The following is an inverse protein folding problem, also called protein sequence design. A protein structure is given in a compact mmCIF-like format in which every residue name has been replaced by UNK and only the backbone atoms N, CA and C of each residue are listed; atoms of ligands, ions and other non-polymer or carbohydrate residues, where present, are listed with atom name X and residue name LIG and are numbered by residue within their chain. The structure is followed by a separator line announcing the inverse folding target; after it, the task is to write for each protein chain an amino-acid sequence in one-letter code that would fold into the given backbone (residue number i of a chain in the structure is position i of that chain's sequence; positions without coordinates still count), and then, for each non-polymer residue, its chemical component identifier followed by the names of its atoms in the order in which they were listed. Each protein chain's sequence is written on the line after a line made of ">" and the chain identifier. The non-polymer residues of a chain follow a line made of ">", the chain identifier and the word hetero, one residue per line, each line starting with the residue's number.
data_IF_747025483300
#
_entry.id   IF_747025483300
#
_cell.length_a   1.000
_cell.length_b   1.000
_cell.length_c   1.000
_cell.angle_alpha   90.00
_cell.angle_beta   90.00
_cell.angle_gamma   90.00
#
_symmetry.space_group_name_H-M   'P 1'
#
loop_
_entity.id
_entity.type
_entity.pdbx_description
1 polymer ?
#
# COMPACT_ATOMS: atom_id res chain seq x y z
N UNK A 1 -70.67 -3.87 20.92
CA UNK A 1 -70.97 -3.44 19.64
C UNK A 1 -69.99 -3.20 18.69
N UNK A 2 -70.87 -4.18 17.68
CA UNK A 2 -70.03 -4.43 16.51
C UNK A 2 -70.64 -3.63 15.26
N UNK A 3 -69.85 -2.49 14.63
CA UNK A 3 -70.38 -1.29 14.08
C UNK A 3 -69.88 -2.25 12.37
N UNK A 4 -71.53 -2.46 11.75
CA UNK A 4 -71.36 -2.82 10.40
C UNK A 4 -71.42 -1.54 9.65
N UNK A 5 -70.59 -2.48 8.67
CA UNK A 5 -70.28 -0.66 7.38
C UNK A 5 -70.86 -1.02 6.35
N UNK A 6 -72.56 -0.60 5.96
CA UNK A 6 -73.37 -0.71 4.82
C UNK A 6 -73.50 0.21 3.74
N UNK A 7 -72.03 0.63 4.11
CA UNK A 7 -72.23 1.97 2.24
C UNK A 7 -70.68 1.18 1.73
N UNK A 8 -71.04 1.02 0.22
CA UNK A 8 -70.43 0.78 -0.74
C UNK A 8 -69.09 1.41 -0.81
N UNK A 9 -67.55 1.43 -0.66
CA UNK A 9 -66.84 2.23 -0.90
C UNK A 9 -66.50 2.72 -2.35
N UNK A 10 -66.82 4.04 -2.65
CA UNK A 10 -66.83 4.71 -3.78
C UNK A 10 -65.24 5.26 -4.16
N UNK A 11 -64.70 4.69 -3.42
CA UNK A 11 -63.19 5.50 -4.04
C UNK A 11 -62.22 4.97 -3.22
N UNK A 12 -61.39 4.19 -3.54
CA UNK A 12 -59.94 4.47 -2.42
C UNK A 12 -58.91 5.03 -3.30
N UNK A 13 -58.00 5.82 -3.34
CA UNK A 13 -56.85 6.42 -3.53
C UNK A 13 -56.04 5.75 -2.68
N UNK A 14 -54.92 5.06 -3.49
CA UNK A 14 -53.66 5.09 -3.00
C UNK A 14 -52.62 5.72 -3.15
N UNK A 15 -51.98 6.24 -1.94
CA UNK A 15 -50.99 6.73 -1.97
C UNK A 15 -49.74 5.60 -2.86
N UNK A 16 -49.29 6.38 -4.21
CA UNK A 16 -48.17 5.94 -4.93
C UNK A 16 -47.04 6.43 -3.85
N UNK A 17 -46.47 5.44 -3.50
CA UNK A 17 -45.41 5.61 -2.65
C UNK A 17 -44.29 6.39 -3.77
N UNK A 18 -44.05 8.08 -3.76
CA UNK A 18 -43.16 8.25 -4.63
C UNK A 18 -41.49 7.70 -4.94
N UNK A 19 -41.48 7.51 -6.21
CA UNK A 19 -40.29 6.52 -6.28
C UNK A 19 -39.56 7.74 -5.29
N UNK A 20 -38.13 6.13 -4.70
CA UNK A 20 -37.10 6.86 -4.21
C UNK A 20 -36.41 7.83 -5.33
N UNK A 21 -35.84 9.32 -4.70
CA UNK A 21 -35.26 10.04 -5.51
C UNK A 21 -34.27 8.92 -5.61
N UNK A 22 -33.57 8.90 -6.85
CA UNK A 22 -31.73 8.70 -6.84
C UNK A 22 -31.32 9.10 -6.09
N UNK A 23 -30.42 7.80 -5.68
CA UNK A 23 -29.25 8.05 -4.26
C UNK A 23 -28.57 8.55 -4.98
N UNK A 24 -27.98 9.84 -3.84
CA UNK A 24 -26.96 11.09 -4.47
C UNK A 24 -25.89 10.29 -4.93
N UNK A 25 -25.46 10.36 -6.26
CA UNK A 25 -23.94 9.83 -6.85
C UNK A 25 -22.50 10.21 -6.35
N UNK A 26 -21.87 9.30 -5.42
CA UNK A 26 -21.17 9.20 -4.56
C UNK A 26 -19.73 10.15 -5.42
N UNK A 27 -19.32 11.42 -5.31
CA UNK A 27 -18.27 11.47 -5.97
C UNK A 27 -17.07 10.76 -5.97
N UNK A 28 -16.46 10.41 -7.10
CA UNK A 28 -15.26 9.23 -7.28
C UNK A 28 -14.18 9.72 -6.53
N UNK A 29 -13.35 9.04 -5.94
CA UNK A 29 -12.60 9.60 -5.16
C UNK A 29 -11.32 8.93 -4.70
N UNK A 30 -10.66 8.42 -5.77
CA UNK A 30 -9.36 7.52 -6.04
C UNK A 30 -8.91 7.09 -4.75
N UNK A 31 -8.88 5.66 -4.50
CA UNK A 31 -8.13 5.65 -2.96
C UNK A 31 -7.11 5.16 -3.00
N UNK A 32 -6.14 5.46 -4.26
CA UNK A 32 -4.78 5.50 -4.20
C UNK A 32 -3.68 7.00 -4.28
N UNK A 33 -5.33 8.27 -3.93
CA UNK A 33 -4.81 9.39 -4.24
C UNK A 33 -5.05 9.85 -2.97
N UNK A 34 -6.31 9.71 -2.07
CA UNK A 34 -6.75 10.43 -1.12
C UNK A 34 -6.13 10.48 -0.19
N UNK A 35 -6.07 11.85 0.65
CA UNK A 35 -5.34 12.23 1.54
C UNK A 35 -4.94 11.36 2.92
N UNK A 36 -4.62 11.13 3.28
CA UNK A 36 -4.50 10.33 4.70
C UNK A 36 -3.75 11.79 5.98
N UNK A 37 -4.73 11.97 6.46
CA UNK A 37 -4.05 13.95 7.54
C UNK A 37 -3.16 12.91 8.56
N UNK A 38 -3.48 11.93 8.79
CA UNK A 38 -2.43 11.88 10.08
C UNK A 38 -3.01 10.15 10.76
N UNK A 39 -1.68 9.00 10.80
CA UNK A 39 -1.74 8.22 11.38
C UNK A 39 -2.74 7.77 12.40
N UNK A 40 -3.69 6.94 11.99
CA UNK A 40 -4.33 6.55 12.74
C UNK A 40 -3.60 5.80 13.92
N UNK A 41 -4.88 6.45 15.24
CA UNK A 41 -4.25 5.69 16.50
C UNK A 41 -4.69 3.93 16.80
N UNK A 42 -3.98 3.61 17.38
CA UNK A 42 -3.92 2.22 17.59
C UNK A 42 -3.06 0.87 17.06
N UNK A 43 -3.12 -0.17 16.35
CA UNK A 43 -2.30 -1.51 15.65
C UNK A 43 -2.67 -1.17 14.66
N UNK A 44 -1.16 -1.33 13.73
CA UNK A 44 -1.58 -0.98 12.31
C UNK A 44 -0.62 -2.65 12.23
N UNK A 45 -1.23 -3.28 10.52
CA UNK A 45 -0.15 -4.23 10.17
C UNK A 45 0.98 -3.75 9.94
N UNK A 46 2.04 -4.51 10.16
CA UNK A 46 3.59 -4.30 9.08
C UNK A 46 4.32 -5.61 8.72
N UNK A 47 4.82 -5.09 7.79
CA UNK A 47 5.62 -5.88 7.45
C UNK A 47 7.19 -5.53 8.16
N UNK A 48 8.06 -6.45 8.88
CA UNK A 48 9.33 -6.39 9.30
C UNK A 48 10.13 -6.90 8.24
N UNK A 49 10.87 -6.32 7.83
CA UNK A 49 12.38 -6.87 6.98
C UNK A 49 13.28 -6.92 7.52
N UNK A 50 14.17 -7.56 7.64
CA UNK A 50 16.13 -7.28 7.69
C UNK A 50 17.09 -7.24 7.03
N UNK A 51 16.94 -6.27 6.30
CA UNK A 51 18.30 -6.21 4.96
C UNK A 51 19.59 -6.05 5.29
N UNK A 52 20.71 -6.71 4.45
CA UNK A 52 21.86 -6.48 4.89
C UNK A 52 22.38 -6.38 3.35
N UNK A 53 23.38 -5.18 3.08
CA UNK A 53 23.52 -4.46 2.24
C UNK A 53 25.13 -4.59 2.46
N UNK A 54 26.25 -4.20 1.43
CA UNK A 54 27.12 -4.45 1.49
C UNK A 54 28.06 -2.92 0.83
N UNK A 55 28.37 -1.72 1.27
CA UNK A 55 28.55 -0.82 0.35
C UNK A 55 30.11 -0.40 1.27
N UNK A 56 30.75 1.22 0.74
CA UNK A 56 31.80 1.33 0.85
C UNK A 56 32.45 1.00 2.60
N UNK A 57 31.79 1.02 3.53
CA UNK A 57 31.79 0.99 4.84
C UNK A 57 31.75 -0.55 5.40
N UNK A 58 31.82 -1.21 4.11
CA UNK A 58 31.34 -2.31 4.44
C UNK A 58 30.15 -3.01 4.46
N UNK A 59 29.96 -4.29 5.32
CA UNK A 59 28.61 -4.40 5.45
C UNK A 59 27.94 -3.93 6.54
N UNK A 60 26.44 -3.59 6.50
CA UNK A 60 25.39 -3.04 7.40
C UNK A 60 24.27 -4.05 7.06
N UNK A 61 23.87 -3.82 8.48
CA UNK A 61 22.54 -5.20 8.71
C UNK A 61 21.79 -3.76 9.43
N UNK A 62 20.19 -3.62 8.56
CA UNK A 62 19.19 -2.88 9.15
C UNK A 62 17.81 -4.05 9.20
N UNK A 63 17.01 -3.10 9.57
CA UNK A 63 15.36 -3.63 9.78
C UNK A 63 14.94 -2.52 9.37
N UNK A 64 13.60 -2.95 8.27
CA UNK A 64 13.01 -1.74 7.99
C UNK A 64 11.37 -2.37 8.25
N UNK A 65 10.52 -1.67 8.95
CA UNK A 65 9.08 -1.71 8.90
C UNK A 65 8.47 -1.30 8.14
N UNK A 66 7.22 -1.27 7.19
CA UNK A 66 6.43 -0.77 6.34
C UNK A 66 4.57 -1.29 7.21
N UNK A 67 4.07 -0.32 7.71
CA UNK A 67 2.71 -0.71 8.03
C UNK A 67 2.07 -0.31 6.94
N UNK A 68 0.68 -0.70 6.78
CA UNK A 68 -0.28 -0.79 5.86
C UNK A 68 -1.74 -0.86 6.53
N UNK A 69 -2.56 -0.07 5.93
CA UNK A 69 -4.02 -0.16 6.36
C UNK A 69 -5.03 0.00 5.35
N UNK A 70 -6.11 -0.35 5.47
CA UNK A 70 -6.94 -0.36 5.07
C UNK A 70 -7.21 1.14 4.25
N UNK A 71 -7.87 1.59 3.13
CA UNK A 71 -7.96 2.74 2.60
C UNK A 71 -9.31 2.74 1.76
N UNK A 72 -10.34 3.43 1.87
CA UNK A 72 -12.24 3.40 1.66
C UNK A 72 -11.73 4.48 0.81
N UNK A 73 -12.67 4.56 -0.66
CA UNK A 73 -12.45 5.15 -2.09
C UNK A 73 -13.73 5.27 -2.77
N UNK A 74 -14.37 6.00 -3.70
CA UNK A 74 -15.04 5.67 -4.75
C UNK A 74 -14.19 5.33 -6.19
N UNK A 75 -15.12 4.47 -6.85
CA UNK A 75 -14.82 4.50 -8.02
C UNK A 75 -15.64 3.79 -8.66
N UNK A 76 -16.18 4.67 -9.68
CA UNK A 76 -17.82 4.61 -10.75
C UNK A 76 -18.77 4.54 -9.84
N UNK A 77 -18.61 5.91 -8.97
CA UNK A 77 -20.03 4.97 -8.21
C UNK A 77 -20.06 4.10 -6.89
N UNK A 78 -19.31 3.14 -6.99
CA UNK A 78 -19.14 1.85 -6.18
C UNK A 78 -17.94 2.20 -4.97
N UNK A 79 -18.33 2.15 -3.96
CA UNK A 79 -16.97 1.58 -2.55
C UNK A 79 -16.38 0.47 -2.48
N UNK A 80 -14.95 1.19 -2.87
CA UNK A 80 -13.73 -0.07 -2.77
C UNK A 80 -13.17 0.44 -1.43
N UNK A 81 -12.44 -0.48 -0.96
CA UNK A 81 -11.62 -0.65 -0.10
C UNK A 81 -9.86 -1.28 -0.82
N UNK A 82 -8.66 -0.71 -0.36
CA UNK A 82 -7.47 -1.08 -0.72
C UNK A 82 -6.91 -1.39 0.11
N UNK A 83 -5.31 -2.06 0.46
CA UNK A 83 -4.44 -1.70 1.09
C UNK A 83 -3.44 -0.92 0.98
N UNK A 84 -2.70 0.52 1.78
CA UNK A 84 -2.11 1.16 1.18
C UNK A 84 -0.98 1.16 2.20
N UNK A 85 0.34 1.25 2.09
CA UNK A 85 1.76 1.42 2.91
C UNK A 85 1.32 2.94 2.88
N UNK A 86 1.11 3.46 4.44
CA UNK A 86 1.40 4.66 5.43
C UNK A 86 2.41 5.17 5.97
N UNK A 87 3.28 4.16 6.63
CA UNK A 87 4.67 3.85 7.16
C UNK A 87 5.31 3.63 7.25
N UNK A 88 7.01 3.82 7.20
CA UNK A 88 8.19 3.32 7.15
C UNK A 88 8.86 4.22 8.02
N UNK A 89 9.29 2.81 9.03
CA UNK A 89 10.24 3.41 10.17
C UNK A 89 11.92 2.30 10.25
N UNK A 90 12.77 2.78 10.55
CA UNK A 90 13.55 2.25 10.68
C UNK A 90 14.42 2.25 11.85
N UNK A 91 14.13 0.99 12.89
CA UNK A 91 14.45 0.77 13.96
C UNK A 91 16.10 0.81 14.54
N UNK A 92 16.42 2.10 14.03
CA UNK A 92 17.92 2.29 14.23
C UNK A 92 18.85 3.08 15.79
N UNK A 93 19.59 3.09 16.35
CA UNK A 93 20.11 3.44 17.62
C UNK A 93 20.47 4.80 17.12
N UNK A 94 19.50 5.55 17.67
CA UNK A 94 18.80 7.10 17.39
C UNK A 94 19.85 7.67 17.31
N UNK A 95 21.01 8.06 17.51
CA UNK A 95 22.18 9.10 17.49
C UNK A 95 23.46 9.30 16.80
N UNK A 96 23.73 8.23 15.70
CA UNK A 96 25.00 8.29 14.94
C UNK A 96 24.35 9.24 13.96
N UNK A 97 25.08 10.30 13.42
CA UNK A 97 24.97 11.18 12.27
C UNK A 97 24.57 10.36 10.76
N UNK A 98 24.95 9.03 10.80
CA UNK A 98 24.79 7.70 9.82
C UNK A 98 22.90 7.58 9.79
N UNK A 99 22.19 7.72 10.68
CA UNK A 99 21.09 7.35 11.22
C UNK A 99 20.02 8.33 10.78
N UNK A 100 20.78 9.49 10.78
CA UNK A 100 19.74 10.97 10.77
C UNK A 100 18.82 10.85 9.32
N UNK A 101 19.70 10.93 8.27
CA UNK A 101 18.88 10.78 6.92
C UNK A 101 18.31 9.61 6.75
N UNK A 102 18.35 8.64 7.12
CA UNK A 102 17.59 7.58 7.03
C UNK A 102 16.16 7.96 7.99
N UNK A 103 16.64 8.38 8.79
CA UNK A 103 15.20 8.48 9.73
C UNK A 103 14.56 9.70 9.15
N UNK A 104 15.13 10.92 8.86
CA UNK A 104 14.42 12.00 7.94
C UNK A 104 13.92 11.36 6.88
N UNK A 105 14.59 10.76 6.11
CA UNK A 105 14.16 10.08 4.24
C UNK A 105 13.22 9.30 4.73
N UNK A 106 12.79 8.20 6.06
CA UNK A 106 11.30 7.30 6.17
C UNK A 106 10.22 8.49 6.76
N UNK A 107 10.59 9.43 7.34
CA UNK A 107 9.77 10.29 7.84
C UNK A 107 9.20 10.90 6.52
N UNK A 108 9.72 11.55 5.37
CA UNK A 108 9.23 11.59 4.49
C UNK A 108 8.84 11.05 3.57
N UNK A 109 9.33 10.11 3.42
CA UNK A 109 8.62 8.68 2.42
C UNK A 109 6.98 8.03 3.41
N UNK A 110 7.13 8.29 4.70
CA UNK A 110 5.71 8.16 5.12
C UNK A 110 5.10 9.22 5.01
N UNK A 111 5.05 10.69 4.95
CA UNK A 111 4.59 11.75 4.30
C UNK A 111 3.90 11.21 2.90
N UNK A 112 4.65 11.27 2.36
CA UNK A 112 4.46 10.83 0.73
C UNK A 112 3.50 9.83 0.43
N UNK A 113 3.75 8.80 1.40
CA UNK A 113 2.27 7.58 1.44
C UNK A 113 1.28 8.15 1.93
N UNK A 114 0.84 8.56 3.02
CA UNK A 114 -0.02 8.99 3.10
C UNK A 114 -0.78 9.89 2.16
N UNK A 115 -0.22 11.00 1.50
CA UNK A 115 -0.05 11.67 0.48
C UNK A 115 -0.44 10.96 -0.96
N UNK A 116 -0.56 9.72 -1.21
CA UNK A 116 -1.00 9.24 -2.56
C UNK A 116 0.66 9.18 -3.34
N UNK A 117 1.57 9.31 -3.28
CA UNK A 117 2.56 9.62 -4.33
C UNK A 117 3.38 8.76 -3.64
N UNK A 118 3.48 7.74 -2.84
CA UNK A 118 4.54 7.13 -2.06
C UNK A 118 5.23 6.00 -3.67
N UNK A 119 4.81 5.43 -4.48
CA UNK A 119 5.46 4.65 -5.50
C UNK A 119 6.24 5.75 -6.26
N UNK A 120 5.95 7.16 -6.64
CA UNK A 120 6.95 8.13 -7.35
C UNK A 120 7.61 8.06 -6.08
N UNK A 121 7.60 8.46 -5.18
CA UNK A 121 8.93 8.68 -3.86
C UNK A 121 9.88 7.77 -3.78
N UNK A 122 9.25 6.24 -4.06
CA UNK A 122 10.56 5.56 -3.73
C UNK A 122 11.43 5.13 -5.05
N UNK A 123 10.48 5.31 -6.57
CA UNK A 123 11.11 5.13 -7.60
C UNK A 123 12.14 6.31 -8.29
N UNK A 124 12.05 7.97 -6.84
CA UNK A 124 12.78 8.58 -7.25
C UNK A 124 14.52 8.15 -6.00
N UNK A 125 14.02 7.80 -5.17
CA UNK A 125 14.94 7.45 -3.87
C UNK A 125 15.60 6.05 -4.64
N UNK A 126 15.76 5.16 -6.05
CA UNK A 126 16.13 4.50 -6.18
C UNK A 126 16.66 5.19 -7.88
N UNK A 127 16.69 6.50 -7.67
CA UNK A 127 17.63 7.09 -8.56
C UNK A 127 19.16 7.73 -7.31
N UNK A 128 18.87 7.91 -6.54
CA UNK A 128 19.99 8.77 -5.70
C UNK A 128 21.02 8.03 -5.85
N UNK A 129 22.07 8.86 -6.28
CA UNK A 129 23.59 8.18 -6.12
C UNK A 129 24.45 9.08 -5.73
N UNK A 130 25.82 8.19 -5.33
CA UNK A 130 26.74 8.70 -4.32
C UNK A 130 28.22 8.38 -5.22
N UNK A 131 29.16 9.40 -4.64
CA UNK A 131 30.48 8.78 -5.07
C UNK A 131 31.28 7.76 -4.21
N UNK A 132 30.67 7.04 -3.19
CA UNK A 132 31.19 6.40 -2.12
C UNK A 132 31.06 4.73 -3.30
N UNK A 133 30.63 4.61 -4.02
CA UNK A 133 30.68 3.50 -5.01
C UNK A 133 29.94 2.44 -5.05
N UNK A 134 29.68 1.65 -5.68
CA UNK A 134 28.32 0.67 -5.94
C UNK A 134 27.90 -0.24 -4.49
N UNK A 135 26.66 -0.29 -4.19
CA UNK A 135 26.25 -1.01 -3.19
C UNK A 135 25.58 -2.50 -3.66
N UNK A 136 25.63 -3.26 -3.08
CA UNK A 136 25.28 -4.50 -3.21
C UNK A 136 24.41 -4.83 -2.31
N UNK A 137 23.45 -5.23 -2.78
CA UNK A 137 22.15 -5.44 -1.74
C UNK A 137 20.91 -6.01 -2.39
N UNK A 138 20.79 -7.51 -1.87
CA UNK A 138 19.60 -8.21 -2.40
C UNK A 138 20.14 -9.31 -3.98
N UNK A 139 19.24 -9.78 -4.57
CA UNK A 139 18.84 -10.50 -5.51
C UNK A 139 18.12 -10.19 -6.57
N UNK A 140 18.49 -10.74 -8.07
CA UNK A 140 17.57 -10.25 -8.82
C UNK A 140 16.81 -11.52 -9.07
N UNK A 141 15.79 -12.03 -9.88
CA UNK A 141 15.13 -12.89 -10.01
C UNK A 141 15.67 -14.23 -11.09
N UNK A 142 16.63 -13.65 -11.16
CA UNK A 142 17.88 -14.77 -11.41
C UNK A 142 18.63 -15.25 -10.64
N UNK A 143 18.51 -14.96 -9.40
CA UNK A 143 19.59 -14.82 -8.42
C UNK A 143 20.76 -14.40 -8.64
N UNK A 144 21.09 -13.12 -9.25
CA UNK A 144 22.13 -12.65 -9.52
C UNK A 144 22.50 -11.14 -8.28
N UNK A 145 23.05 -11.08 -7.66
CA UNK A 145 23.51 -9.76 -6.97
C UNK A 145 23.12 -8.58 -7.55
N UNK A 146 22.30 -8.14 -6.75
CA UNK A 146 22.48 -6.59 -7.54
C UNK A 146 22.34 -5.74 -6.62
N UNK A 147 22.94 -4.27 -7.58
CA UNK A 147 23.72 -3.47 -7.59
C UNK A 147 23.34 -1.88 -7.65
N UNK A 148 23.18 -0.98 -6.40
CA UNK A 148 22.85 0.00 -6.78
C UNK A 148 23.42 1.19 -6.83
N UNK A 149 23.65 2.48 -6.93
CA UNK A 149 24.17 3.39 -7.35
C UNK A 149 24.36 4.83 -5.72
N UNK A 150 23.66 4.19 -4.36
CA UNK A 150 24.04 4.54 -3.12
C UNK A 150 23.34 3.75 -2.41
N UNK A 151 23.42 3.67 -0.71
CA UNK A 151 22.64 3.46 0.01
C UNK A 151 21.49 3.20 0.00
N UNK A 152 20.70 5.01 -0.18
CA UNK A 152 19.51 5.09 -0.64
C UNK A 152 18.72 4.44 -1.81
N UNK A 153 18.88 4.34 -2.44
CA UNK A 153 18.72 3.39 -3.67
C UNK A 153 18.93 1.85 -3.34
N UNK A 154 19.71 0.96 -2.87
CA UNK A 154 19.68 -0.11 -2.16
C UNK A 154 18.50 -0.12 -0.91
N UNK A 155 18.31 0.81 -0.22
CA UNK A 155 17.16 0.60 0.79
C UNK A 155 15.90 0.62 0.32
N UNK A 156 15.74 1.76 -1.04
CA UNK A 156 14.56 1.86 -1.54
C UNK A 156 14.43 0.58 -2.61
N UNK A 157 15.08 0.18 -3.05
CA UNK A 157 14.95 -1.18 -4.05
C UNK A 157 14.46 -2.23 -2.88
N UNK A 158 14.57 -1.89 -1.20
CA UNK A 158 14.16 -3.05 -0.52
C UNK A 158 12.43 -2.81 -0.20
N UNK A 159 12.71 -1.45 -0.19
CA UNK A 159 10.94 -1.06 0.24
C UNK A 159 10.41 -1.26 -0.79
N UNK A 160 10.74 -0.89 -2.66
CA UNK A 160 10.04 -1.94 -3.44
C UNK A 160 9.94 -3.18 -3.44
N UNK A 161 10.31 -4.25 -3.35
CA UNK A 161 10.46 -5.62 -2.62
C UNK A 161 9.78 -5.66 -1.68
N UNK A 162 9.24 -5.29 -1.11
CA UNK A 162 8.21 -5.30 0.42
C UNK A 162 6.57 -5.13 -0.37
N UNK A 163 7.12 -3.96 -1.36
CA UNK A 163 5.64 -2.87 -1.34
C UNK A 163 5.13 -4.72 -2.65
N UNK A 164 5.95 -4.74 -3.59
CA UNK A 164 5.78 -5.90 -4.46
C UNK A 164 5.16 -6.87 -3.52
N UNK A 165 6.02 -7.39 -2.58
CA UNK A 165 5.16 -9.03 -2.07
C UNK A 165 4.05 -8.67 -1.48
N UNK A 166 3.66 -7.44 -1.10
CA UNK A 166 2.71 -6.84 -0.73
C UNK A 166 1.39 -6.37 -1.72
N UNK A 167 1.85 -7.34 -2.88
CA UNK A 167 0.63 -6.62 -3.95
C UNK A 167 0.58 -5.11 -4.14
N UNK A 168 1.15 -4.43 -3.75
CA UNK A 168 0.92 -2.98 -3.85
C UNK A 168 1.43 -2.66 -5.38
N UNK A 169 2.93 -2.49 -5.24
CA UNK A 169 3.74 -2.67 -6.74
C UNK A 169 3.78 -3.68 -7.11
N UNK A 170 4.11 -3.49 -9.17
CA UNK A 170 4.26 -4.88 -9.91
C UNK A 170 6.03 -5.19 -9.44
N UNK A 171 6.45 -6.15 -10.17
CA UNK A 171 7.72 -6.32 -10.40
C UNK A 171 9.07 -5.35 -10.61
N UNK A 172 8.49 -4.51 -11.23
CA UNK A 172 9.04 -3.59 -11.84
C UNK A 172 9.28 -2.43 -10.93
N UNK A 173 8.26 -2.21 -9.87
CA UNK A 173 7.90 -0.85 -9.44
C UNK A 173 6.87 0.03 -9.65
N UNK A 174 6.28 -0.40 -10.66
CA UNK A 174 4.95 0.56 -10.98
C UNK A 174 3.99 0.33 -10.56
N UNK A 175 2.88 1.18 -10.48
CA UNK A 175 1.88 1.08 -9.41
C UNK A 175 0.88 -0.06 -9.58
N UNK A 176 -0.31 -0.59 -9.49
CA UNK A 176 -0.47 -2.21 -9.71
C UNK A 176 -2.15 -1.40 -9.63
N UNK A 177 -2.99 -1.24 -10.85
CA UNK A 177 -4.31 -1.03 -11.09
C UNK A 177 -4.89 -0.69 -9.91
N UNK A 178 -6.05 0.13 -9.90
CA UNK A 178 -7.05 0.16 -8.35
C UNK A 178 -7.72 -1.24 -8.22
N UNK A 179 -8.38 -1.79 -9.24
CA UNK A 179 -9.33 -3.01 -9.47
C UNK A 179 -8.77 -4.18 -9.27
N UNK A 180 -6.89 -4.40 -9.47
CA UNK A 180 -6.16 -5.32 -8.96
C UNK A 180 -6.10 -5.22 -7.70
N UNK A 181 -5.47 -4.25 -6.89
CA UNK A 181 -5.53 -4.08 -5.75
C UNK A 181 -7.03 -4.28 -4.78
N UNK A 182 -7.92 -4.25 -4.97
CA UNK A 182 -9.56 -4.25 -4.98
C UNK A 182 -9.95 -6.00 -4.25
N UNK A 183 -9.12 -6.29 -5.77
CA UNK A 183 -9.49 -7.59 -5.69
C UNK A 183 -8.46 -8.48 -4.34
N UNK A 184 -7.23 -7.69 -4.78
CA UNK A 184 -5.94 -8.65 -3.68
C UNK A 184 -7.17 -8.31 -2.66
N UNK A 185 -7.07 -7.11 -2.05
CA UNK A 185 -7.64 -6.95 -0.41
C UNK A 185 -9.01 -7.23 -0.01
N UNK A 186 -9.64 -7.75 -0.85
CA UNK A 186 -10.78 -8.96 -0.91
C UNK A 186 -10.84 -10.11 -0.64
N UNK A 187 -9.78 -10.99 -1.46
CA UNK A 187 -8.79 -12.38 -1.29
C UNK A 187 -8.39 -12.32 -0.14
N UNK A 188 -7.73 -11.54 0.42
CA UNK A 188 -7.21 -11.27 1.76
C UNK A 188 -8.19 -11.42 2.93
N UNK A 189 -9.09 -10.85 3.01
CA UNK A 189 -10.07 -10.89 3.81
C UNK A 189 -10.98 -12.04 3.77
N UNK A 190 -11.21 -12.67 2.46
CA UNK A 190 -11.93 -14.06 2.47
C UNK A 190 -11.27 -15.14 3.21
N UNK A 191 -9.95 -14.82 3.02
CA UNK A 191 -9.20 -16.61 2.78
C UNK A 191 -8.30 -16.04 3.90
N UNK A 192 -8.03 -15.08 4.86
CA UNK A 192 -7.19 -14.73 5.86
C UNK A 192 -5.65 -14.98 5.21
N UNK A 193 -5.14 -14.81 4.12
CA UNK A 193 -3.33 -14.98 3.57
C UNK A 193 -3.70 -13.96 2.68
N UNK A 194 -2.62 -13.00 2.78
CA UNK A 194 -1.72 -11.90 1.61
C UNK A 194 -2.26 -12.70 0.08
N UNK A 195 -2.15 -12.01 -0.77
CA UNK A 195 -1.58 -12.37 -2.53
C UNK A 195 -0.45 -12.74 -2.36
N UNK A 196 0.22 -13.76 -2.73
CA UNK A 196 1.59 -14.08 -2.54
C UNK A 196 2.00 -13.51 -4.40
N UNK A 197 3.22 -13.03 -4.75
CA UNK A 197 3.74 -13.49 -5.86
C UNK A 197 4.31 -14.65 -6.42
N UNK A 198 3.88 -14.62 -7.68
CA UNK A 198 4.51 -16.21 -8.61
C UNK A 198 6.36 -16.12 -8.07
N UNK A 199 6.71 -17.37 -8.03
CA UNK A 199 7.88 -17.80 -7.39
C UNK A 199 8.06 -17.84 -8.50
N UNK A 200 9.70 -17.45 -8.66
CA UNK A 200 10.61 -17.97 -10.05
C UNK A 200 10.12 -19.24 -9.87
N UNK A 201 10.45 -19.98 -10.94
CA UNK A 201 10.89 -21.18 -10.93
C UNK A 201 12.25 -21.78 -10.00
N UNK A 202 12.28 -22.84 -9.38
CA UNK A 202 13.29 -22.74 -8.27
C UNK A 202 14.05 -22.99 -9.90
N UNK A 203 15.51 -22.58 -9.33
CA UNK A 203 16.94 -23.36 -10.32
C UNK A 203 17.32 -24.53 -10.04
N UNK A 204 16.72 -25.39 -10.98
CA UNK A 204 17.44 -26.83 -11.71
C UNK A 204 18.75 -26.91 -11.01
N UNK A 205 19.50 -27.17 -9.70
CA UNK A 205 20.54 -27.57 -9.17
C UNK A 205 21.44 -27.89 -10.55
N UNK A 206 22.03 -27.51 -11.11
CA UNK A 206 23.08 -28.09 -12.33
C UNK A 206 25.06 -28.16 -11.66
#
# INVERSE_FOLDING_TARGET
>A
MAVEITSKIVGYRIKQQGQPAPAPELPDEDPLTVRIPSRPEGTLEAVSEKISYVGAEGRKKVYLLVSFMPVEGVIGGQRVVIERPVEFFFPSGQLSSEHQWITATMRSLSLAARGGYVTQAVADLRKVAWDKGLVRCGMNRWNKPMFHDSEVAAIAWSIQRILYRRGFLDQEGNQVPVETLVARYAHRMQHGHAWQPEEPPAAEDS
#
